data_IF_208016682955
#
_entry.id   IF_208016682955
#
_cell.length_a   1.000
_cell.length_b   1.000
_cell.length_c   1.000
_cell.angle_alpha   90.00
_cell.angle_beta   90.00
_cell.angle_gamma   90.00
#
_symmetry.space_group_name_H-M   'P 1'
#
loop_
_entity.id
_entity.type
_entity.pdbx_description
1 polymer ?
#
# COMPACT_ATOMS: atom_id res chain seq x y z
N UNK A 1 17.71 -56.97 37.90
CA UNK A 1 17.29 -55.70 38.10
C UNK A 1 18.25 -54.74 38.09
N UNK A 2 17.38 -53.59 37.73
CA UNK A 2 17.95 -52.09 36.84
C UNK A 2 18.37 -52.54 35.84
N UNK A 3 17.81 -51.65 34.66
CA UNK A 3 16.81 -50.52 34.74
C UNK A 3 16.67 -49.54 33.29
N UNK A 4 15.58 -49.49 33.36
CA UNK A 4 14.86 -48.71 32.00
C UNK A 4 15.53 -47.76 31.39
N UNK A 5 15.50 -47.97 29.96
CA UNK A 5 16.36 -46.96 28.73
C UNK A 5 15.21 -46.39 28.24
N UNK A 6 14.53 -45.09 28.79
CA UNK A 6 13.79 -44.04 28.51
C UNK A 6 14.30 -43.53 27.28
N UNK A 7 13.87 -44.08 26.05
CA UNK A 7 14.18 -42.78 24.79
C UNK A 7 13.41 -41.84 24.60
N UNK A 8 13.89 -41.01 24.98
CA UNK A 8 13.31 -39.65 25.29
C UNK A 8 13.52 -38.72 23.45
N UNK A 9 12.58 -38.15 23.07
CA UNK A 9 12.72 -37.73 21.70
C UNK A 9 13.23 -36.41 21.49
N UNK A 10 13.81 -36.13 20.60
CA UNK A 10 14.48 -34.97 20.43
C UNK A 10 13.79 -33.76 19.69
N UNK A 11 13.28 -32.56 21.03
CA UNK A 11 12.55 -31.84 20.70
C UNK A 11 14.21 -30.71 20.23
N UNK A 12 14.35 -30.34 18.87
CA UNK A 12 15.17 -29.46 18.34
C UNK A 12 14.82 -27.73 18.60
N UNK A 13 15.03 -27.32 19.89
CA UNK A 13 14.66 -25.87 20.13
C UNK A 13 15.77 -25.10 19.27
N UNK A 14 15.44 -24.08 18.28
CA UNK A 14 15.91 -22.97 17.41
C UNK A 14 17.20 -22.06 18.30
N UNK A 15 17.77 -22.09 17.92
CA UNK A 15 18.55 -20.83 17.96
C UNK A 15 18.50 -19.81 18.75
N UNK A 16 18.43 -19.46 19.67
CA UNK A 16 18.29 -18.28 20.11
C UNK A 16 19.74 -17.84 21.46
N UNK A 17 20.66 -18.40 21.26
CA UNK A 17 21.52 -18.15 22.32
C UNK A 17 22.58 -17.81 21.46
N UNK A 18 22.49 -17.80 19.72
CA UNK A 18 23.95 -17.10 19.05
C UNK A 18 24.29 -15.90 19.31
N UNK A 19 23.03 -15.16 19.98
CA UNK A 19 23.63 -13.69 19.42
C UNK A 19 24.33 -12.82 20.82
N UNK A 20 23.83 -13.57 21.80
CA UNK A 20 25.51 -13.25 23.22
C UNK A 20 26.35 -13.59 23.06
N UNK A 21 26.25 -14.36 22.80
CA UNK A 21 27.96 -15.51 22.68
C UNK A 21 28.95 -14.34 21.96
N UNK A 22 28.33 -13.73 20.85
CA UNK A 22 29.41 -12.97 19.83
C UNK A 22 29.96 -12.03 20.84
N UNK A 23 28.69 -11.12 21.52
CA UNK A 23 28.82 -9.84 22.51
C UNK A 23 29.98 -9.96 22.95
N UNK A 24 30.00 -11.14 24.00
CA UNK A 24 30.92 -11.50 25.54
C UNK A 24 32.27 -11.69 24.46
N UNK A 25 32.31 -12.04 23.43
CA UNK A 25 34.06 -12.55 22.92
C UNK A 25 34.70 -11.42 22.57
N UNK A 26 33.99 -10.26 22.03
CA UNK A 26 34.71 -9.23 22.08
C UNK A 26 34.64 -8.07 23.20
N UNK A 27 34.41 -8.53 24.70
CA UNK A 27 34.67 -7.64 25.66
C UNK A 27 35.75 -8.08 26.51
N UNK A 28 36.17 -9.18 26.02
CA UNK A 28 37.41 -9.83 27.17
C UNK A 28 38.91 -9.83 26.57
N UNK A 29 39.05 -9.56 24.88
CA UNK A 29 40.85 -9.12 24.55
C UNK A 29 41.22 -7.75 24.98
N UNK A 30 40.60 -6.79 25.18
CA UNK A 30 40.89 -5.33 25.53
C UNK A 30 41.54 -5.66 27.08
N UNK A 31 42.31 -6.23 27.99
CA UNK A 31 43.22 -6.06 28.18
C UNK A 31 44.65 -6.80 28.52
N UNK A 32 45.42 -6.25 27.70
CA UNK A 32 46.92 -6.43 28.12
C UNK A 32 48.01 -6.19 26.74
N UNK A 33 47.81 -4.26 26.50
CA UNK A 33 48.96 -3.89 25.83
C UNK A 33 48.94 -2.25 26.48
N UNK A 34 49.95 -1.40 26.65
CA UNK A 34 50.09 -0.82 27.52
C UNK A 34 50.98 0.35 25.84
N UNK A 35 49.86 1.27 25.78
CA UNK A 35 49.82 2.79 24.87
C UNK A 35 49.57 2.77 23.72
N UNK A 36 48.26 3.87 23.45
CA UNK A 36 47.49 4.93 22.62
C UNK A 36 46.34 3.75 23.49
N UNK A 37 45.63 4.97 23.76
CA UNK A 37 44.12 4.71 23.68
C UNK A 37 43.68 5.25 22.30
N UNK A 38 43.32 3.73 22.17
CA UNK A 38 42.30 3.32 20.75
C UNK A 38 40.73 3.75 20.83
N UNK A 39 40.82 4.97 20.51
CA UNK A 39 39.14 5.41 20.59
C UNK A 39 38.64 4.60 19.94
N UNK A 40 38.14 3.18 19.87
CA UNK A 40 37.26 2.46 18.91
C UNK A 40 35.69 3.74 18.77
N UNK A 41 35.46 3.88 18.17
CA UNK A 41 34.60 4.75 17.44
C UNK A 41 33.42 3.35 16.30
N UNK A 42 32.53 2.87 16.66
CA UNK A 42 31.87 1.57 16.20
C UNK A 42 30.74 2.82 15.33
N UNK A 43 30.53 3.52 14.32
CA UNK A 43 29.55 3.53 13.55
C UNK A 43 28.57 2.97 13.44
N UNK A 44 27.39 2.65 13.59
CA UNK A 44 26.43 1.41 13.32
C UNK A 44 25.31 2.68 12.74
N UNK A 45 24.77 2.62 11.51
CA UNK A 45 23.66 3.39 10.47
C UNK A 45 22.35 2.43 10.98
N UNK A 46 21.84 3.16 11.83
CA UNK A 46 19.85 2.28 11.56
C UNK A 46 19.49 2.85 10.90
N UNK A 47 18.79 2.02 9.22
CA UNK A 47 17.83 2.23 8.60
C UNK A 47 16.35 2.01 8.69
N UNK A 48 15.81 3.09 9.05
CA UNK A 48 14.42 2.96 9.71
C UNK A 48 13.48 2.35 8.58
N UNK A 49 12.61 1.25 8.77
CA UNK A 49 12.03 0.51 8.53
C UNK A 49 10.64 0.63 7.24
N UNK A 50 10.39 2.24 7.82
CA UNK A 50 9.82 3.54 7.20
C UNK A 50 10.38 4.67 6.96
N UNK A 51 10.15 5.08 5.58
CA UNK A 51 10.73 6.28 5.59
C UNK A 51 9.20 6.75 5.05
N UNK A 52 9.24 8.04 5.68
CA UNK A 52 8.70 9.28 5.30
C UNK A 52 9.11 10.39 4.76
N UNK A 53 8.53 11.25 3.79
CA UNK A 53 9.25 12.34 3.30
C UNK A 53 8.02 13.39 2.33
N UNK A 54 8.06 14.71 2.62
CA UNK A 54 7.31 15.88 2.11
C UNK A 54 6.34 16.51 3.20
N UNK A 55 5.61 17.11 2.87
CA UNK A 55 5.38 18.29 3.55
C UNK A 55 3.89 17.45 4.91
N UNK A 56 4.15 17.40 6.04
CA UNK A 56 3.32 16.90 7.03
C UNK A 56 2.92 17.44 7.70
N UNK A 57 2.80 18.94 7.34
CA UNK A 57 2.06 20.53 8.37
C UNK A 57 1.20 21.55 7.45
N UNK A 58 -0.14 21.72 7.10
CA UNK A 58 -0.63 22.01 7.25
C UNK A 58 -0.97 23.30 7.62
N UNK A 59 -0.51 24.45 7.50
CA UNK A 59 -0.49 25.96 8.13
C UNK A 59 -1.52 26.76 7.49
N UNK A 60 -2.24 27.70 8.37
CA UNK A 60 -2.78 29.05 7.42
C UNK A 60 -3.89 29.57 8.20
N UNK A 61 -4.42 30.41 7.46
CA UNK A 61 -5.70 31.17 7.59
C UNK A 61 -6.26 30.99 6.53
N UNK A 62 -8.02 30.27 6.69
CA UNK A 62 -8.23 30.10 5.46
C UNK A 62 -10.01 30.16 5.94
N UNK A 63 -10.91 29.97 5.01
CA UNK A 63 -12.49 30.39 5.19
C UNK A 63 -12.99 29.26 4.56
N UNK A 64 -14.44 29.23 5.16
CA UNK A 64 -15.20 27.83 5.15
C UNK A 64 -15.84 27.96 4.06
N UNK A 65 -15.84 26.63 3.36
CA UNK A 65 -16.05 26.25 2.28
C UNK A 65 -15.12 25.85 1.13
N UNK A 66 -13.92 26.06 1.18
CA UNK A 66 -12.44 25.76 1.04
C UNK A 66 -11.92 24.41 0.89
N UNK A 67 -11.89 23.96 -0.42
CA UNK A 67 -11.28 22.76 -0.67
C UNK A 67 -9.81 22.96 -0.71
N UNK A 68 -8.58 22.48 -0.21
CA UNK A 68 -7.25 23.02 -0.41
C UNK A 68 -6.36 21.71 -0.50
N UNK A 69 -5.71 21.73 -1.88
CA UNK A 69 -4.53 20.68 -1.85
C UNK A 69 -3.32 20.95 -1.03
N UNK A 70 -3.10 19.85 -0.13
CA UNK A 70 -1.57 19.69 0.62
C UNK A 70 -0.43 19.77 -0.87
N UNK A 71 0.55 19.50 0.46
CA UNK A 71 1.65 19.03 -0.48
C UNK A 71 1.82 17.54 -0.10
N UNK A 72 2.41 16.81 -1.36
CA UNK A 72 2.55 15.67 -1.44
C UNK A 72 3.43 15.22 -0.18
N UNK A 73 3.18 13.85 0.00
CA UNK A 73 3.56 12.70 1.08
C UNK A 73 4.04 11.71 0.88
N UNK A 74 5.39 10.85 0.45
CA UNK A 74 6.00 9.81 0.65
C UNK A 74 6.26 9.14 1.32
N UNK A 75 5.30 7.71 1.65
CA UNK A 75 5.69 6.79 2.70
C UNK A 75 6.42 5.54 1.76
N UNK A 76 7.74 5.26 2.59
CA UNK A 76 8.03 4.48 1.63
C UNK A 76 9.09 3.40 2.66
N UNK A 77 8.31 1.63 2.35
CA UNK A 77 8.67 0.44 2.87
C UNK A 77 10.14 0.07 2.77
N UNK A 78 11.32 0.05 3.48
CA UNK A 78 12.19 0.06 3.28
C UNK A 78 12.73 -1.60 3.89
N UNK A 79 11.52 -2.04 4.54
CA UNK A 79 11.76 -3.50 5.30
C UNK A 79 11.65 -4.50 4.16
N UNK A 80 11.96 -5.93 4.20
CA UNK A 80 12.17 -7.15 3.65
C UNK A 80 11.35 -7.85 3.84
N UNK A 81 9.97 -7.10 4.96
CA UNK A 81 8.52 -7.80 4.79
C UNK A 81 7.74 -6.52 5.08
N UNK A 82 6.15 -6.78 4.61
CA UNK A 82 5.12 -6.31 4.51
C UNK A 82 5.10 -4.85 6.08
N UNK A 83 4.56 -4.53 5.52
CA UNK A 83 4.79 -3.08 6.84
C UNK A 83 3.35 -2.39 6.70
N UNK A 84 2.06 -2.40 8.22
CA UNK A 84 1.02 -1.66 8.46
C UNK A 84 1.61 -0.42 8.64
N UNK A 85 0.69 0.66 8.16
CA UNK A 85 1.11 1.85 7.72
C UNK A 85 -0.20 2.74 8.86
N UNK A 86 -0.27 3.39 9.64
CA UNK A 86 -1.03 4.17 10.20
C UNK A 86 -0.68 5.44 9.60
N UNK A 87 -2.53 6.34 9.13
CA UNK A 87 -1.92 7.29 8.57
C UNK A 87 -3.48 7.79 9.39
N UNK A 88 -2.55 9.06 9.70
CA UNK A 88 -3.79 9.85 10.83
C UNK A 88 -3.53 11.22 10.85
N UNK A 89 -4.34 12.46 11.44
CA UNK A 89 -3.88 13.53 11.52
C UNK A 89 -4.77 14.08 12.94
N UNK A 90 -4.44 15.23 13.58
CA UNK A 90 -5.13 15.97 14.55
C UNK A 90 -6.61 16.85 14.20
N UNK A 91 -7.22 17.11 13.00
CA UNK A 91 -8.34 17.51 12.58
C UNK A 91 -9.86 17.30 13.11
N UNK A 92 -9.17 16.59 13.92
CA UNK A 92 -10.57 15.94 14.89
C UNK A 92 -11.40 17.27 15.80
N UNK A 93 -12.63 18.04 15.34
CA UNK A 93 -12.93 18.99 16.23
C UNK A 93 -12.75 19.97 15.74
N UNK A 94 -11.95 20.53 14.91
CA UNK A 94 -10.94 21.23 14.25
C UNK A 94 -12.48 22.10 13.23
N UNK A 95 -13.08 21.13 12.76
CA UNK A 95 -13.99 22.02 11.64
C UNK A 95 -13.69 21.56 10.12
N UNK A 96 -12.56 21.21 10.05
CA UNK A 96 -11.93 20.44 8.75
C UNK A 96 -11.79 18.74 8.54
N UNK A 97 -12.49 18.93 7.38
CA UNK A 97 -12.24 16.99 7.38
C UNK A 97 -11.00 16.94 6.15
N UNK A 98 -9.94 15.63 6.41
CA UNK A 98 -8.99 15.56 6.27
C UNK A 98 -9.23 14.30 5.47
N UNK A 99 -8.88 14.01 3.78
CA UNK A 99 -8.72 12.87 3.15
C UNK A 99 -7.22 12.38 2.67
N UNK A 100 -6.56 11.68 2.00
CA UNK A 100 -5.82 11.10 1.39
C UNK A 100 -5.52 11.02 0.39
N UNK A 101 -5.26 11.42 -0.73
CA UNK A 101 -5.45 10.99 -2.40
C UNK A 101 -4.34 10.26 -2.89
N UNK A 102 -4.17 9.12 -3.21
CA UNK A 102 -3.51 8.66 -4.40
C UNK A 102 -3.56 9.12 -5.85
N UNK A 103 -2.51 8.64 -6.34
CA UNK A 103 -2.85 8.75 -8.30
C UNK A 103 -2.76 6.93 -8.69
N UNK A 104 -3.28 6.62 -9.72
CA UNK A 104 -3.36 5.38 -10.23
C UNK A 104 -2.89 5.94 -11.53
N UNK A 105 -1.83 4.98 -11.60
CA UNK A 105 -1.48 4.26 -12.79
C UNK A 105 -1.71 3.33 -13.66
N UNK A 106 -3.21 3.45 -14.77
CA UNK A 106 -3.40 2.00 -15.42
C UNK A 106 -2.99 2.11 -16.74
N UNK A 107 -2.23 1.17 -17.15
CA UNK A 107 -1.42 0.74 -18.49
C UNK A 107 -2.41 -0.35 -18.84
N UNK A 108 -2.13 -0.60 -20.42
CA UNK A 108 -2.30 -1.31 -21.11
C UNK A 108 -1.46 -2.78 -21.61
N UNK A 109 -1.57 -3.85 -20.93
CA UNK A 109 -0.70 -4.97 -20.97
C UNK A 109 -1.02 -5.45 -22.05
N UNK A 110 -0.10 -6.81 -23.05
CA UNK A 110 -0.02 -7.74 -23.57
C UNK A 110 -0.51 -8.57 -22.20
N UNK A 111 -1.85 -9.28 -22.91
CA UNK A 111 -2.53 -10.28 -22.28
C UNK A 111 -1.69 -11.78 -22.32
N UNK A 112 -1.03 -11.86 -23.44
CA UNK A 112 0.28 -13.48 -23.47
C UNK A 112 0.86 -13.29 -22.25
N UNK A 113 1.88 -11.76 -22.80
CA UNK A 113 3.08 -11.64 -21.75
C UNK A 113 2.96 -10.76 -20.79
N UNK A 114 1.86 -10.29 -20.19
CA UNK A 114 1.77 -9.34 -18.89
C UNK A 114 2.34 -8.23 -18.81
N UNK A 115 3.30 -7.84 -20.18
CA UNK A 115 4.38 -6.78 -20.07
C UNK A 115 3.19 -5.21 -20.39
N UNK A 116 3.59 -4.58 -19.90
CA UNK A 116 3.44 -2.77 -20.12
C UNK A 116 3.35 -3.12 -21.92
N UNK A 117 2.59 -2.61 -22.48
CA UNK A 117 2.18 -2.40 -24.01
C UNK A 117 1.35 -1.54 -24.46
N UNK A 118 1.07 -0.66 -24.59
CA UNK A 118 -0.04 0.60 -25.47
C UNK A 118 0.24 1.54 -24.63
N UNK A 119 -0.84 2.37 -24.19
CA UNK A 119 -1.16 3.26 -23.47
C UNK A 119 -1.26 3.29 -21.91
N UNK A 120 -1.12 4.63 -21.71
CA UNK A 120 -1.66 4.47 -20.34
C UNK A 120 -2.48 5.81 -19.79
N UNK A 121 -3.30 5.58 -18.86
CA UNK A 121 -3.97 6.64 -18.48
C UNK A 121 -3.75 6.76 -16.63
N UNK A 122 -3.64 8.11 -16.31
CA UNK A 122 -4.10 8.47 -14.56
C UNK A 122 -5.40 8.97 -14.41
N UNK A 123 -5.93 7.93 -13.21
CA UNK A 123 -7.04 8.92 -12.43
C UNK A 123 -6.12 9.04 -10.60
N UNK A 124 -6.92 9.69 -10.52
CA UNK A 124 -7.05 9.72 -8.86
C UNK A 124 -8.37 9.50 -8.10
N UNK A 125 -7.83 8.90 -6.59
CA UNK A 125 -8.41 8.09 -5.72
C UNK A 125 -8.22 8.64 -4.49
N UNK A 126 -8.98 8.15 -3.42
CA UNK A 126 -8.73 8.41 -1.92
C UNK A 126 -8.35 6.71 -1.62
N UNK A 127 -7.23 7.08 -1.32
CA UNK A 127 -6.80 5.52 0.01
C UNK A 127 -6.83 5.92 1.24
N UNK A 128 -7.08 7.43 1.38
CA UNK A 128 -7.62 7.17 3.50
C UNK A 128 -8.57 8.70 3.35
N UNK A 129 -10.20 8.00 3.93
CA UNK A 129 -11.02 9.25 4.63
C UNK A 129 -12.21 8.45 4.63
N UNK A 130 -13.23 9.20 4.57
CA UNK A 130 -14.41 8.39 4.94
C UNK A 130 -15.24 8.04 3.68
N UNK A 131 -15.15 8.23 2.66
CA UNK A 131 -15.89 7.97 1.47
C UNK A 131 -14.91 7.83 0.30
N UNK A 132 -15.00 6.73 -0.14
CA UNK A 132 -14.04 6.36 -1.74
C UNK A 132 -14.27 7.06 -2.58
N UNK A 133 -13.63 8.35 -2.97
CA UNK A 133 -13.92 9.21 -4.41
C UNK A 133 -12.56 9.46 -5.25
N UNK A 134 -13.63 8.64 -6.63
CA UNK A 134 -12.70 8.84 -7.62
C UNK A 134 -12.95 10.20 -8.29
N UNK A 135 -11.91 10.72 -9.27
CA UNK A 135 -11.52 11.74 -10.14
C UNK A 135 -11.10 11.43 -11.54
N UNK A 136 -11.06 12.11 -12.31
CA UNK A 136 -10.08 11.90 -13.41
C UNK A 136 -10.49 11.07 -14.49
N UNK A 137 -11.66 9.84 -14.44
CA UNK A 137 -11.78 8.97 -15.24
C UNK A 137 -12.35 9.68 -16.62
N UNK A 138 -11.43 9.17 -17.81
CA UNK A 138 -11.92 9.35 -18.71
C UNK A 138 -13.52 8.95 -19.71
N UNK A 139 -13.49 10.24 -20.25
CA UNK A 139 -15.37 9.94 -21.21
C UNK A 139 -15.44 8.75 -21.61
N UNK A 140 -14.12 8.38 -22.42
CA UNK A 140 -14.19 7.19 -23.39
C UNK A 140 -14.21 5.48 -22.19
N UNK A 141 -14.14 5.91 -20.85
CA UNK A 141 -13.86 4.72 -20.17
C UNK A 141 -14.61 4.35 -19.49
N UNK A 142 -15.17 3.36 -19.09
CA UNK A 142 -15.70 3.24 -17.69
C UNK A 142 -14.49 1.80 -16.39
N UNK A 143 -14.88 2.71 -15.24
CA UNK A 143 -13.98 2.28 -14.11
C UNK A 143 -14.62 1.60 -13.45
N UNK A 144 -13.99 0.22 -13.41
CA UNK A 144 -14.54 -0.94 -12.59
C UNK A 144 -13.65 -1.06 -11.35
N UNK A 145 -14.33 -1.23 -10.27
CA UNK A 145 -13.68 -2.17 -8.91
C UNK A 145 -14.06 -3.70 -9.19
N UNK A 146 -13.18 -4.45 -9.35
CA UNK A 146 -13.05 -5.64 -9.32
C UNK A 146 -12.12 -6.10 -7.51
N UNK A 147 -12.84 -7.49 -6.83
CA UNK A 147 -13.04 -6.98 -5.46
C UNK A 147 -11.84 -8.49 -5.13
N UNK A 148 -11.74 -8.97 -6.54
CA UNK A 148 -11.26 -10.80 -6.94
C UNK A 148 -11.85 -11.79 -5.31
N UNK A 149 -12.90 -12.20 -5.80
CA UNK A 149 -13.80 -12.62 -4.70
C UNK A 149 -13.61 -14.34 -4.86
N UNK A 150 -12.48 -15.07 -4.94
CA UNK A 150 -12.25 -16.45 -4.69
C UNK A 150 -12.40 -17.30 -6.04
N UNK A 151 -11.42 -17.97 -6.28
CA UNK A 151 -11.83 -19.04 -7.19
C UNK A 151 -12.66 -19.53 -8.11
N UNK A 152 -13.07 -18.99 -9.19
CA UNK A 152 -14.17 -19.63 -9.87
C UNK A 152 -14.38 -19.38 -11.25
N UNK A 153 -14.41 -20.71 -11.83
CA UNK A 153 -14.28 -20.29 -14.14
C UNK A 153 -15.03 -18.00 -13.99
N UNK A 154 -14.34 -18.19 -15.42
CA UNK A 154 -14.60 -16.21 -15.68
C UNK A 154 -15.44 -16.40 -16.57
N UNK A 155 -16.75 -17.34 -16.31
CA UNK A 155 -18.17 -16.50 -16.22
C UNK A 155 -18.62 -15.97 -15.69
N UNK A 156 -18.96 -14.91 -15.53
CA UNK A 156 -20.01 -13.96 -14.39
C UNK A 156 -19.23 -12.72 -13.84
N UNK A 157 -17.85 -12.44 -14.33
CA UNK A 157 -17.22 -11.19 -13.61
C UNK A 157 -18.18 -10.35 -13.39
N UNK A 158 -18.84 -9.95 -14.82
CA UNK A 158 -19.69 -8.87 -14.62
C UNK A 158 -20.50 -8.68 -13.26
N UNK A 159 -21.07 -9.55 -13.04
CA UNK A 159 -21.53 -9.93 -11.70
C UNK A 159 -21.24 -9.62 -10.23
N UNK A 160 -19.79 -9.57 -10.48
CA UNK A 160 -18.70 -9.44 -8.77
C UNK A 160 -17.99 -8.20 -9.04
N UNK A 161 -17.94 -7.63 -10.41
CA UNK A 161 -17.42 -6.28 -10.14
C UNK A 161 -18.26 -4.61 -10.05
N UNK A 162 -18.18 -3.71 -8.82
CA UNK A 162 -18.57 -2.63 -8.68
C UNK A 162 -18.11 -1.23 -10.22
N UNK A 163 -18.94 -1.11 -10.94
CA UNK A 163 -18.41 0.50 -11.65
C UNK A 163 -18.75 1.54 -10.14
N UNK A 164 -17.53 2.21 -10.90
CA UNK A 164 -17.10 3.48 -10.09
C UNK A 164 -17.43 4.69 -11.23
N UNK A 165 -18.14 5.73 -10.78
CA UNK A 165 -17.97 6.94 -11.14
C UNK A 165 -17.06 7.93 -10.84
N UNK A 166 -16.92 9.17 -11.23
CA UNK A 166 -16.17 10.65 -11.11
C UNK A 166 -17.37 10.68 -9.68
N UNK A 167 -16.33 11.46 -8.64
CA UNK A 167 -17.36 11.72 -7.28
C UNK A 167 -16.74 10.11 -6.49
N UNK A 168 -18.05 10.76 -5.51
CA UNK A 168 -18.44 9.33 -4.21
C UNK A 168 -18.44 8.14 -4.35
N UNK A 169 -17.93 7.34 -4.56
CA UNK A 169 -18.34 5.86 -4.37
C UNK A 169 -18.87 4.75 -3.09
N UNK A 170 -19.86 4.00 -3.13
CA UNK A 170 -19.80 3.16 -1.90
C UNK A 170 -19.42 2.15 -2.10
N UNK A 171 -18.13 2.30 -1.63
CA UNK A 171 -16.98 0.49 -1.48
C UNK A 171 -16.57 0.38 -0.35
N UNK A 172 -16.84 -0.76 0.37
CA UNK A 172 -16.58 -0.74 2.13
C UNK A 172 -14.80 -0.36 1.98
N UNK A 173 -13.97 -0.77 3.28
CA UNK A 173 -12.57 -0.99 3.28
C UNK A 173 -12.26 -1.90 1.63
N UNK A 174 -11.43 -1.57 1.35
CA UNK A 174 -10.80 -2.38 0.48
C UNK A 174 -9.84 -3.49 0.95
N UNK A 175 -10.03 -4.85 0.55
CA UNK A 175 -9.50 -5.92 1.67
C UNK A 175 -7.34 -6.13 1.59
N UNK A 176 -7.64 -5.25 2.96
CA UNK A 176 -5.85 -5.55 3.55
C UNK A 176 -4.82 -6.15 3.33
N UNK A 177 -5.60 -7.47 2.81
CA UNK A 177 -4.76 -8.76 2.66
C UNK A 177 -4.55 -9.87 1.15
N UNK A 178 -3.55 -9.51 0.51
CA UNK A 178 -3.45 -10.41 -0.71
C UNK A 178 -3.61 -12.04 0.14
N UNK A 179 -4.91 -12.35 -0.02
CA UNK A 179 -4.56 -13.90 0.22
C UNK A 179 -4.37 -14.81 -1.24
N UNK A 180 -3.10 -14.99 -1.32
CA UNK A 180 -2.24 -16.00 -2.30
C UNK A 180 -3.55 -16.53 -2.79
N UNK A 181 -4.26 -16.72 -4.19
CA UNK A 181 -5.59 -17.86 -4.66
C UNK A 181 -4.62 -17.75 -5.79
N UNK A 182 -3.44 -18.41 -6.68
CA UNK A 182 -2.86 -18.97 -7.37
C UNK A 182 -3.27 -18.79 -8.75
N UNK A 183 -3.11 -17.44 -9.12
CA UNK A 183 -3.25 -17.31 -10.94
C UNK A 183 -1.99 -17.05 -11.06
N UNK A 184 -0.78 -17.28 -12.37
CA UNK A 184 -0.23 -17.22 -12.77
C UNK A 184 0.59 -15.92 -13.52
N UNK A 185 -0.22 -14.78 -12.82
CA UNK A 185 0.31 -13.40 -13.09
C UNK A 185 1.63 -13.26 -12.01
N UNK A 186 2.16 -14.24 -11.15
CA UNK A 186 3.17 -13.44 -10.38
C UNK A 186 3.96 -14.92 -10.68
N UNK A 187 3.46 -16.09 -11.03
CA UNK A 187 4.96 -16.85 -11.40
C UNK A 187 6.20 -17.10 -12.29
N UNK A 188 7.05 -16.69 -11.24
CA UNK A 188 8.50 -17.06 -11.41
C UNK A 188 9.37 -17.43 -13.08
N UNK A 189 8.98 -16.81 -14.12
CA UNK A 189 9.40 -16.90 -15.33
C UNK A 189 9.76 -15.38 -15.63
N UNK A 190 9.17 -14.08 -15.50
CA UNK A 190 9.72 -13.46 -15.74
C UNK A 190 10.01 -12.26 -15.18
N UNK A 191 9.78 -12.18 -14.34
CA UNK A 191 10.13 -11.37 -12.90
C UNK A 191 10.23 -12.66 -11.62
N UNK A 192 12.12 -12.08 -11.55
CA UNK A 192 12.25 -13.27 -10.33
C UNK A 192 12.39 -12.78 -8.54
N UNK A 193 11.49 -11.75 -8.72
CA UNK A 193 11.52 -10.20 -7.79
C UNK A 193 9.91 -9.93 -6.93
N UNK A 194 8.79 -10.52 -8.05
CA UNK A 194 7.47 -10.30 -7.97
C UNK A 194 6.97 -11.43 -6.79
N UNK A 195 6.94 -10.92 -5.88
CA UNK A 195 5.92 -11.61 -4.90
C UNK A 195 4.43 -11.64 -5.25
N UNK A 196 3.39 -12.60 -5.43
CA UNK A 196 1.97 -12.38 -5.52
C UNK A 196 1.32 -11.24 -5.21
N UNK A 197 0.59 -10.69 -6.96
CA UNK A 197 -0.39 -9.49 -6.40
C UNK A 197 -2.15 -9.99 -6.30
N UNK A 198 -2.12 -10.35 -4.83
CA UNK A 198 -3.70 -10.51 -4.69
C UNK A 198 -4.46 -8.98 -3.88
N UNK A 199 -5.11 -8.41 -4.44
CA UNK A 199 -6.07 -7.47 -3.72
C UNK A 199 -7.02 -6.89 -4.32
N UNK A 200 -7.61 -6.00 -4.20
CA UNK A 200 -8.73 -4.69 -4.76
C UNK A 200 -8.18 -4.40 -5.82
N UNK A 201 -8.49 -4.62 -7.14
CA UNK A 201 -7.93 -3.85 -8.34
C UNK A 201 -8.86 -3.02 -8.85
N UNK A 202 -8.34 -2.02 -9.88
CA UNK A 202 -9.27 -0.96 -10.59
C UNK A 202 -8.95 -1.31 -11.85
N UNK A 203 -9.55 -1.16 -12.87
CA UNK A 203 -9.57 -1.45 -14.41
C UNK A 203 -10.10 -0.49 -14.94
N UNK A 204 -9.83 0.62 -15.83
CA UNK A 204 -10.76 1.15 -17.13
C UNK A 204 -11.00 0.23 -17.99
N UNK A 205 -11.99 -0.20 -18.52
CA UNK A 205 -12.37 -0.83 -19.97
C UNK A 205 -12.77 0.34 -20.90
N UNK A 206 -12.79 0.23 -22.00
CA UNK A 206 -13.03 0.62 -22.99
C UNK A 206 -14.35 0.75 -23.03
N UNK A 207 -15.09 1.87 -23.60
CA UNK A 207 -16.54 1.78 -23.58
C UNK A 207 -17.76 2.59 -22.48
N UNK A 208 -18.94 2.30 -22.56
CA UNK A 208 -19.41 2.56 -21.62
C UNK A 208 -19.73 1.48 -20.55
N UNK A 209 -20.73 1.79 -19.25
CA UNK A 209 -20.80 0.46 -18.49
C UNK A 209 -22.12 -0.57 -19.16
N UNK A 210 -22.46 -0.45 -20.16
CA UNK A 210 -22.69 -1.40 -20.92
C UNK A 210 -22.14 -2.30 -21.86
N UNK A 211 -21.23 -1.60 -22.33
CA UNK A 211 -19.91 -2.39 -23.40
C UNK A 211 -18.66 -2.80 -22.62
N UNK A 212 -18.72 -2.12 -21.35
CA UNK A 212 -17.80 -2.54 -20.48
C UNK A 212 -18.05 -3.66 -19.89
N UNK A 213 -19.13 -3.68 -19.16
CA UNK A 213 -19.28 -4.96 -18.39
C UNK A 213 -19.58 -6.46 -19.70
N UNK A 214 -20.12 -6.22 -20.84
CA UNK A 214 -20.27 -6.97 -22.09
C UNK A 214 -18.54 -7.88 -22.50
N UNK A 215 -18.11 -6.36 -22.52
CA UNK A 215 -16.21 -6.91 -22.71
C UNK A 215 -15.68 -7.94 -21.45
N UNK A 216 -16.36 -7.84 -20.05
CA UNK A 216 -15.71 -8.66 -19.21
C UNK A 216 -16.25 -10.17 -19.14
N UNK A 217 -17.52 -10.40 -19.76
CA UNK A 217 -18.25 -11.72 -19.46
C UNK A 217 -17.19 -12.24 -20.63
N UNK A 218 -17.06 -11.61 -21.90
CA UNK A 218 -16.39 -12.54 -23.55
C UNK A 218 -15.03 -12.38 -23.27
N UNK A 219 -14.09 -11.70 -21.88
CA UNK A 219 -13.22 -12.02 -21.94
C UNK A 219 -12.37 -10.80 -22.71
N UNK A 220 -13.21 -10.07 -23.40
CA UNK A 220 -12.50 -9.11 -24.42
C UNK A 220 -11.49 -7.97 -23.63
N UNK A 221 -10.65 -8.32 -23.47
CA UNK A 221 -9.76 -7.16 -22.35
C UNK A 221 -8.62 -6.71 -23.29
N UNK A 222 -8.49 -6.72 -24.64
CA UNK A 222 -7.20 -5.91 -25.42
C UNK A 222 -7.26 -4.47 -25.13
N UNK A 223 -7.92 -3.77 -24.68
CA UNK A 223 -8.67 -2.36 -24.84
C UNK A 223 -8.43 -2.08 -23.29
N UNK A 224 -8.25 -3.07 -22.51
CA UNK A 224 -8.39 -2.62 -20.48
C UNK A 224 -7.04 -2.12 -19.91
N UNK A 225 -6.78 -1.28 -19.67
CA UNK A 225 -5.92 -0.78 -19.17
C UNK A 225 -6.47 -1.02 -17.32
N UNK A 226 -5.09 -2.01 -16.99
CA UNK A 226 -5.01 -2.08 -15.63
C UNK A 226 -4.20 -2.07 -14.94
N UNK A 227 -4.54 -1.70 -13.45
CA UNK A 227 -3.62 -1.20 -12.40
C UNK A 227 -1.74 -1.35 -12.34
N UNK A 228 -0.86 -0.54 -12.23
CA UNK A 228 0.26 -0.80 -12.30
C UNK A 228 0.97 -1.28 -11.35
N UNK A 229 0.11 -1.04 -9.70
CA UNK A 229 0.31 -0.75 -8.21
C UNK A 229 -1.18 -1.04 -7.49
N UNK A 230 -1.00 -1.81 -6.50
CA UNK A 230 -2.06 -2.39 -5.52
C UNK A 230 -2.41 -1.22 -5.14
N UNK A 231 -4.02 -1.18 -5.31
CA UNK A 231 -5.03 -0.11 -4.31
C UNK A 231 -5.35 -0.35 -3.25
N UNK A 232 -4.86 0.66 -2.29
CA UNK A 232 -4.95 0.42 -0.75
C UNK A 232 -6.85 1.59 -0.41
N UNK A 233 -7.39 1.11 0.31
CA UNK A 233 -8.37 1.96 0.85
C UNK A 233 -8.85 1.54 2.24
N UNK A 234 -8.59 2.53 2.79
CA UNK A 234 -8.93 2.04 4.32
C UNK A 234 -9.90 3.31 5.04
N UNK A 235 -10.82 3.32 5.71
CA UNK A 235 -11.31 4.51 6.02
C UNK A 235 -10.48 4.98 7.87
N UNK A 236 -10.18 4.17 7.92
CA UNK A 236 -9.21 3.82 9.51
C UNK A 236 -7.96 4.85 9.46
N UNK A 237 -7.48 4.90 7.84
CA UNK A 237 -5.99 5.11 8.08
C UNK A 237 -4.97 3.90 7.90
N UNK A 238 -5.32 2.28 8.15
CA UNK A 238 -4.43 1.78 8.18
C UNK A 238 -4.26 1.15 6.57
N UNK A 239 -2.75 0.63 6.06
CA UNK A 239 -2.43 0.78 4.98
C UNK A 239 -1.25 -0.65 4.89
N UNK A 240 -1.07 -0.79 4.07
CA UNK A 240 -0.27 -2.42 4.19
C UNK A 240 0.89 -1.93 2.83
N UNK A 241 1.68 -1.90 3.60
CA UNK A 241 3.02 -1.06 2.05
C UNK A 241 3.60 -3.08 2.06
N UNK A 242 3.82 -3.33 1.12
CA UNK A 242 4.57 -4.32 0.25
C UNK A 242 6.03 -4.13 0.39
N UNK A 243 7.22 -5.03 0.49
CA UNK A 243 8.82 -4.67 0.97
C UNK A 243 9.04 -4.04 -0.47
N UNK A 244 9.84 -2.85 -0.05
CA UNK A 244 10.17 -2.31 -1.28
C UNK A 244 9.61 -0.99 -1.82
N UNK A 245 8.28 -0.95 -1.78
CA UNK A 245 7.02 -0.02 -2.29
C UNK A 245 6.61 0.72 -1.51
N UNK A 246 6.60 1.94 -2.79
CA UNK A 246 6.56 3.30 -2.00
C UNK A 246 5.19 3.89 -2.22
N UNK A 247 4.31 4.45 -1.74
CA UNK A 247 3.23 5.22 -1.48
C UNK A 247 3.32 6.82 -1.76
N UNK A 248 2.47 7.53 -2.67
CA UNK A 248 2.51 8.94 -2.88
C UNK A 248 1.10 9.69 -2.57
N UNK A 249 0.77 10.02 -1.67
CA UNK A 249 -0.49 10.40 -1.22
C UNK A 249 -0.18 12.25 -1.38
N UNK A 250 -1.42 12.71 -1.27
CA UNK A 250 -1.65 14.11 -1.17
C UNK A 250 -2.99 14.40 -0.69
N UNK A 251 -2.86 14.92 0.87
CA UNK A 251 -3.91 15.53 1.52
C UNK A 251 -4.54 16.69 0.81
N UNK A 252 -6.14 16.64 1.23
CA UNK A 252 -6.66 17.21 0.69
C UNK A 252 -7.61 17.60 1.75
N UNK A 253 -7.58 19.16 2.34
CA UNK A 253 -8.32 19.66 3.81
C UNK A 253 -10.06 20.51 3.04
N UNK A 254 -10.81 19.96 3.48
CA UNK A 254 -12.38 20.08 3.02
C UNK A 254 -12.64 21.10 4.57
N UNK A 255 -12.34 22.59 4.56
CA UNK A 255 -12.93 23.25 5.46
C UNK A 255 -14.36 23.53 5.55
N UNK A 256 -14.39 23.58 6.51
CA UNK A 256 -16.55 23.65 7.01
C UNK A 256 -17.07 24.67 6.54
N UNK A 257 -18.06 24.66 6.04
CA UNK A 257 -18.71 25.84 5.15
C UNK A 257 -19.33 27.11 6.67
N UNK A 258 -19.08 26.77 7.47
CA UNK A 258 -19.33 27.93 8.53
C UNK A 258 -17.85 27.99 9.52
N UNK A 259 -16.99 27.28 8.85
CA UNK A 259 -15.61 27.50 9.89
C UNK A 259 -14.56 28.60 9.48
N UNK A 260 -13.44 29.32 10.16
CA UNK A 260 -12.63 30.31 9.57
C UNK A 260 -11.48 30.76 10.69
N UNK A 261 -10.66 30.84 9.96
CA UNK A 261 -9.06 30.43 11.16
C UNK A 261 -7.74 30.00 11.06
N UNK A 262 -7.13 30.49 11.74
CA UNK A 262 -5.83 29.68 12.00
C UNK A 262 -5.92 28.23 11.73
N UNK A 263 -5.34 27.76 11.11
CA UNK A 263 -5.17 25.82 10.99
C UNK A 263 -4.00 25.36 11.20
N UNK A 264 -3.97 24.15 11.93
CA UNK A 264 -2.40 23.70 11.93
C UNK A 264 -2.84 22.20 12.14
N UNK A 265 -2.69 22.06 10.83
CA UNK A 265 -2.73 19.97 11.00
C UNK A 265 -2.02 19.44 10.50
N UNK A 266 -1.36 18.35 11.27
CA UNK A 266 -0.53 17.44 11.26
C UNK A 266 -0.85 16.07 10.67
N UNK A 267 -0.36 15.37 9.71
CA UNK A 267 -0.04 14.43 9.53
C UNK A 267 1.00 13.88 9.81
N UNK A 268 0.07 12.09 10.74
CA UNK A 268 1.19 11.51 11.23
C UNK A 268 1.25 10.35 10.47
N UNK A 269 2.10 9.62 10.10
CA UNK A 269 2.89 8.14 9.10
C UNK A 269 3.27 7.30 10.94
N UNK A 270 2.67 6.41 10.92
CA UNK A 270 3.60 5.49 12.22
C UNK A 270 3.51 4.53 11.63
#
# INVERSE_FOLDING_TARGET
>A
MKGGMKIMKKETKKNKVLVFSVLSLFAITLVAAIGYYAIFSATFTVNPAVITSGDLVFEGDYYGGQEISGGEITITNNAPSDRIINISDNSEGTGVNVSYVGTLELSQKNLDTWTLEGETKTINYTVVGETFVVSGIPDEYTLIYYPNLVSGWYAGISTDVTVLNNGVNTIGDLPDTSIDVGDDYCNNTYNPNATQCVGAKLWLILGDETIALAKLDNWSMADTLFETELIQYNSGGIITLSPRASLTITPIYDIGAYESGDYNITTTVA
#
